data_IF_971241763831
#
_entry.id   IF_971241763831
#
_cell.length_a   1.000
_cell.length_b   1.000
_cell.length_c   1.000
_cell.angle_alpha   90.00
_cell.angle_beta   90.00
_cell.angle_gamma   90.00
#
_symmetry.space_group_name_H-M   'P 1'
#
loop_
_entity.id
_entity.type
_entity.pdbx_description
1 polymer ?
#
# COMPACT_ATOMS: atom_id res chain seq x y z
N UNK A 1 15.55 26.54 -15.81
CA UNK A 1 13.97 27.37 -15.30
C UNK A 1 12.98 26.66 -15.73
N UNK A 2 12.58 26.36 -16.98
CA UNK A 2 11.33 26.38 -17.32
C UNK A 2 10.51 24.67 -16.15
N UNK A 3 11.58 24.03 -16.01
CA UNK A 3 11.56 22.49 -15.74
C UNK A 3 11.46 22.69 -13.58
N UNK A 4 11.77 23.50 -13.45
CA UNK A 4 11.40 23.79 -11.58
C UNK A 4 9.93 24.48 -11.37
N UNK A 5 9.74 25.37 -12.47
CA UNK A 5 8.24 25.95 -12.12
C UNK A 5 7.15 24.77 -12.29
N UNK A 6 7.64 23.39 -13.35
CA UNK A 6 6.82 22.16 -13.43
C UNK A 6 6.64 21.59 -12.62
N UNK A 7 7.94 21.28 -11.48
CA UNK A 7 7.91 20.73 -10.01
C UNK A 7 7.18 21.63 -9.12
N UNK A 8 7.41 23.18 -8.52
CA UNK A 8 6.56 23.84 -8.06
C UNK A 8 5.01 24.01 -7.77
N UNK A 9 4.58 23.71 -9.06
CA UNK A 9 3.17 23.38 -9.22
C UNK A 9 2.80 22.27 -9.23
N UNK A 10 3.53 21.36 -9.45
CA UNK A 10 3.25 19.81 -9.03
C UNK A 10 3.24 19.65 -7.43
N UNK A 11 4.01 20.33 -6.62
CA UNK A 11 4.34 20.89 -5.45
C UNK A 11 2.92 21.46 -4.53
N UNK A 12 3.23 22.62 -5.16
CA UNK A 12 2.27 23.66 -4.77
C UNK A 12 0.45 22.96 -5.36
N UNK A 13 -0.16 22.29 -6.05
CA UNK A 13 -0.97 21.10 -6.42
C UNK A 13 -0.98 19.73 -5.15
N UNK A 14 -0.21 19.91 -4.24
CA UNK A 14 0.30 18.29 -3.51
C UNK A 14 -0.12 19.28 -1.95
N UNK A 15 -0.28 20.55 -1.45
CA UNK A 15 -0.36 21.03 -0.10
C UNK A 15 -1.86 21.60 0.18
N UNK A 16 -2.69 20.93 -0.84
CA UNK A 16 -3.98 20.77 -0.14
C UNK A 16 -5.16 19.43 -0.10
N UNK A 17 -4.70 19.00 0.66
CA UNK A 17 -5.28 17.82 0.97
C UNK A 17 -4.76 16.99 2.31
N UNK A 18 -4.84 16.23 2.68
CA UNK A 18 -4.54 15.32 3.88
C UNK A 18 -4.78 13.82 4.07
N UNK A 19 -3.47 12.83 3.30
CA UNK A 19 -3.10 12.04 2.40
C UNK A 19 -3.29 9.88 2.07
N UNK A 20 -3.80 9.38 2.63
CA UNK A 20 -4.29 8.01 2.96
C UNK A 20 -3.11 6.58 2.97
N UNK A 21 -3.39 5.46 3.22
CA UNK A 21 -2.59 4.57 3.09
C UNK A 21 -3.43 2.92 3.40
N UNK A 22 -3.39 2.16 2.43
CA UNK A 22 -3.47 0.70 2.70
C UNK A 22 -2.59 -0.24 1.62
N UNK A 23 -2.70 -1.73 1.54
CA UNK A 23 -1.78 -1.93 0.41
C UNK A 23 0.00 -2.01 1.04
N UNK A 24 0.08 -2.71 2.03
CA UNK A 24 1.52 -2.77 2.22
C UNK A 24 2.33 -3.63 1.10
N UNK A 25 1.35 -4.88 0.30
CA UNK A 25 1.75 -6.07 0.33
C UNK A 25 2.57 -5.69 -0.99
N UNK A 26 2.17 -4.56 -2.02
CA UNK A 26 2.15 -4.02 -3.09
C UNK A 26 4.06 -4.16 -3.36
N UNK A 27 4.51 -3.16 -2.63
CA UNK A 27 6.08 -3.54 -1.84
C UNK A 27 6.61 -4.27 -1.84
N UNK A 28 6.00 -5.72 -0.98
CA UNK A 28 7.26 -6.57 -0.66
C UNK A 28 7.05 -7.78 -2.01
N UNK A 29 6.72 -7.32 -2.92
CA UNK A 29 6.96 -8.65 -4.29
C UNK A 29 7.96 -7.82 -4.84
N UNK A 30 9.19 -8.69 -5.20
CA UNK A 30 10.71 -8.31 -5.76
C UNK A 30 10.74 -8.01 -7.19
N UNK A 31 11.10 -6.97 -6.82
CA UNK A 31 11.12 -5.48 -8.17
C UNK A 31 12.27 -5.64 -8.55
N UNK A 32 12.59 -5.56 -9.96
CA UNK A 32 13.99 -4.71 -10.40
C UNK A 32 13.91 -3.26 -10.33
N UNK A 33 15.28 -2.58 -10.24
CA UNK A 33 15.75 -0.99 -10.11
C UNK A 33 14.92 -0.44 -11.75
N UNK A 34 14.33 0.19 -11.52
CA UNK A 34 13.69 0.97 -12.43
C UNK A 34 12.55 0.09 -13.21
N UNK A 35 11.99 -0.80 -12.63
CA UNK A 35 10.55 -1.67 -13.01
C UNK A 35 9.37 -0.24 -12.13
N UNK A 36 8.35 -0.12 -12.91
CA UNK A 36 7.04 0.35 -12.64
C UNK A 36 5.76 -0.31 -12.50
N UNK A 37 5.02 -0.33 -11.74
CA UNK A 37 3.64 -1.15 -11.90
C UNK A 37 2.83 0.11 -11.83
N UNK A 38 1.48 -0.54 -12.50
CA UNK A 38 0.13 0.53 -11.99
C UNK A 38 -0.96 -1.18 -11.98
N UNK A 39 -1.30 -0.74 -10.70
CA UNK A 39 -2.16 -1.57 -10.38
C UNK A 39 -3.66 -1.41 -9.95
N UNK A 40 -4.60 -2.00 -10.23
CA UNK A 40 -6.13 -2.08 -9.44
C UNK A 40 -6.42 -3.24 -8.61
N UNK A 41 -6.78 -2.34 -7.20
CA UNK A 41 -6.94 -2.95 -6.41
C UNK A 41 -8.68 -2.78 -5.94
N UNK A 42 -9.19 -3.48 -5.50
CA UNK A 42 -10.70 -3.59 -4.72
C UNK A 42 -10.21 -4.05 -2.80
N UNK A 43 -11.04 -3.17 -2.76
CA UNK A 43 -11.12 -3.34 -1.07
C UNK A 43 -12.62 -3.98 -0.62
N UNK A 44 -12.67 -4.66 0.17
CA UNK A 44 -13.74 -4.81 1.23
C UNK A 44 -13.52 -4.69 3.11
N UNK A 45 -14.24 -3.37 3.55
CA UNK A 45 -14.34 -3.10 4.72
C UNK A 45 -15.14 -4.09 5.10
N UNK A 46 -14.96 -4.86 6.33
CA UNK A 46 -15.55 -5.80 7.18
C UNK A 46 -16.10 -5.92 8.50
N UNK A 47 -15.39 -4.77 9.66
CA UNK A 47 -15.55 -4.65 10.38
C UNK A 47 -16.56 -3.23 10.66
N UNK A 48 -17.29 -3.14 11.76
CA UNK A 48 -18.37 -1.59 12.02
C UNK A 48 -17.85 -0.90 10.56
N UNK A 49 -18.78 -0.58 9.88
CA UNK A 49 -19.43 0.43 8.83
C UNK A 49 -19.18 -0.06 7.31
N UNK A 50 -18.88 -1.03 7.58
CA UNK A 50 -18.20 -2.42 6.12
C UNK A 50 -18.52 -1.51 5.32
N UNK A 51 -17.95 -1.40 4.43
CA UNK A 51 -17.93 -0.57 2.69
C UNK A 51 -17.26 -1.49 1.73
N UNK A 52 -17.34 -0.76 0.63
CA UNK A 52 -16.81 -1.77 -1.07
C UNK A 52 -15.34 -0.55 -1.36
N UNK A 53 -15.14 -0.83 -1.92
CA UNK A 53 -13.79 0.39 -2.39
C UNK A 53 -12.99 -0.04 -3.54
N UNK A 54 -12.91 0.63 -4.63
CA UNK A 54 -11.51 0.35 -5.54
C UNK A 54 -10.41 1.31 -5.46
N UNK A 55 -9.21 1.50 -5.76
CA UNK A 55 -8.34 1.79 -5.66
C UNK A 55 -7.42 1.72 -6.93
N UNK A 56 -6.55 2.81 -7.44
CA UNK A 56 -5.41 2.69 -8.28
C UNK A 56 -4.05 3.17 -7.70
N UNK A 57 -2.93 2.28 -7.85
CA UNK A 57 -1.56 2.67 -7.28
C UNK A 57 -0.59 2.70 -8.41
N UNK A 58 0.00 3.32 -8.56
CA UNK A 58 1.37 3.81 -8.96
C UNK A 58 2.30 3.02 -7.90
N UNK A 59 3.76 2.25 -8.57
CA UNK A 59 4.75 1.65 -8.08
C UNK A 59 6.10 2.24 -8.51
N UNK A 60 6.88 2.19 -8.13
CA UNK A 60 8.23 1.57 -8.59
C UNK A 60 9.53 1.52 -7.58
N UNK A 61 10.06 0.67 -7.97
CA UNK A 61 11.32 0.70 -6.98
C UNK A 61 12.65 1.60 -7.78
N UNK A 62 13.06 2.62 -7.51
CA UNK A 62 13.35 3.87 -7.70
C UNK A 62 15.22 3.54 -7.49
N UNK A 63 15.37 3.01 -6.12
CA UNK A 63 16.70 2.42 -6.31
C UNK A 63 16.52 0.28 -5.95
N UNK A 64 18.13 0.17 -5.62
CA UNK A 64 18.11 -1.46 -5.15
C UNK A 64 17.25 -1.95 -3.55
N UNK A 65 17.38 -0.66 -3.17
CA UNK A 65 16.95 -0.78 -1.59
C UNK A 65 15.02 -0.05 -1.56
N UNK A 66 15.10 0.44 -2.58
CA UNK A 66 13.87 1.16 -1.83
C UNK A 66 12.98 1.52 -3.35
N UNK A 67 11.48 1.43 -2.70
CA UNK A 67 10.24 1.54 -3.48
C UNK A 67 9.49 2.08 -3.46
N UNK A 68 8.86 3.13 -3.94
CA UNK A 68 8.04 4.25 -3.88
C UNK A 68 6.50 3.71 -4.16
N UNK A 69 5.28 3.93 -3.66
CA UNK A 69 4.13 3.66 -4.65
C UNK A 69 2.94 5.11 -4.19
N UNK A 70 2.23 5.42 -4.75
CA UNK A 70 1.47 6.65 -4.61
C UNK A 70 0.18 5.65 -5.20
N UNK A 71 -0.56 6.43 -4.54
CA UNK A 71 -2.11 6.04 -5.40
C UNK A 71 -3.56 6.68 -4.70
N UNK A 72 -4.78 6.08 -5.41
CA UNK A 72 -6.01 7.03 -4.99
C UNK A 72 -7.22 5.66 -5.15
N UNK A 73 -8.18 6.32 -3.96
CA UNK A 73 -9.34 4.98 -3.68
C UNK A 73 -10.45 5.84 -3.79
N UNK A 74 -11.35 5.16 -3.95
CA UNK A 74 -12.67 5.51 -3.82
C UNK A 74 -13.80 4.39 -3.33
N UNK A 75 -14.53 4.37 -2.41
CA UNK A 75 -15.16 3.58 -1.80
C UNK A 75 -16.82 4.16 -1.21
N UNK A 76 -17.37 3.30 -1.12
CA UNK A 76 -18.66 3.50 -0.48
C UNK A 76 -18.82 2.66 0.46
N UNK A 77 -19.83 3.04 1.41
CA UNK A 77 -19.99 3.18 3.13
C UNK A 77 -19.31 4.33 4.09
N UNK A 78 -18.66 3.64 4.81
CA UNK A 78 -18.39 5.07 6.01
C UNK A 78 -17.38 5.18 5.69
N UNK A 79 -16.13 4.82 4.52
CA UNK A 79 -14.73 4.88 3.92
C UNK A 79 -15.66 5.62 2.83
N UNK A 80 -14.61 7.24 2.65
CA UNK A 80 -14.68 7.56 1.30
C UNK A 80 -13.40 8.54 0.67
N UNK A 81 -13.23 7.83 -0.50
CA UNK A 81 -12.03 9.15 -1.09
C UNK A 81 -10.58 9.55 -0.41
N UNK A 82 -9.79 8.32 -0.64
CA UNK A 82 -8.88 7.83 0.24
C UNK A 82 -7.57 8.61 -1.40
N UNK A 83 -6.38 9.02 -0.75
CA UNK A 83 -5.15 9.29 -1.39
C UNK A 83 -4.48 8.38 -0.91
N UNK A 84 -3.01 8.00 -1.51
CA UNK A 84 -2.26 7.56 -0.65
C UNK A 84 -0.54 8.20 -1.28
N UNK A 85 0.54 7.92 -0.30
CA UNK A 85 2.11 7.91 -0.49
C UNK A 85 2.89 7.09 0.67
N UNK A 86 3.87 6.71 -0.32
CA UNK A 86 5.06 5.65 1.03
C UNK A 86 5.83 5.62 0.55
N UNK A 87 7.12 5.02 1.16
CA UNK A 87 8.41 4.39 0.69
C UNK A 87 8.47 3.28 1.54
N UNK A 88 8.87 2.01 1.00
CA UNK A 88 9.28 0.84 1.55
C UNK A 88 10.77 0.60 1.33
N UNK A 89 11.51 0.99 2.35
CA UNK A 89 12.91 0.09 2.35
C UNK A 89 13.38 -1.04 2.99
N UNK A 90 13.73 -1.71 1.60
CA UNK A 90 14.73 -2.95 2.12
C UNK A 90 16.10 -3.16 2.98
N UNK A 91 15.64 -3.69 3.79
CA UNK A 91 16.80 -3.50 5.09
C UNK A 91 17.73 -4.99 4.52
N UNK A 92 17.40 -6.21 4.83
CA UNK A 92 17.35 -7.43 4.43
C UNK A 92 17.00 -7.68 3.15
N UNK A 93 17.58 -7.89 1.79
CA UNK A 93 16.44 -8.99 0.53
C UNK A 93 16.45 -10.06 1.20
N UNK A 94 15.67 -10.15 0.43
CA UNK A 94 15.04 -11.96 0.03
C UNK A 94 16.78 -12.74 -0.66
N UNK A 95 16.89 -13.67 -0.08
CA UNK A 95 18.14 -14.67 -0.74
C UNK A 95 18.59 -15.66 -0.04
N UNK A 96 18.58 -16.37 -0.55
CA UNK A 96 18.37 -18.57 -0.42
C UNK A 96 17.52 -18.41 0.96
N UNK A 97 17.71 -19.04 2.05
CA UNK A 97 16.97 -18.77 3.15
C UNK A 97 16.73 -17.70 4.11
N UNK A 98 17.07 -16.51 3.48
CA UNK A 98 17.07 -15.36 4.35
C UNK A 98 15.65 -14.90 4.08
N UNK A 99 14.64 -14.12 4.66
CA UNK A 99 13.76 -13.59 4.13
C UNK A 99 13.71 -12.18 3.88
N UNK A 100 13.16 -11.22 3.14
CA UNK A 100 13.41 -10.20 2.72
C UNK A 100 12.90 -9.05 4.30
N UNK A 101 12.93 -8.52 4.97
CA UNK A 101 12.82 -7.58 5.66
C UNK A 101 13.22 -5.99 5.51
N UNK A 102 11.86 -5.45 5.35
CA UNK A 102 11.81 -3.61 4.93
C UNK A 102 10.54 -3.29 6.26
N UNK A 103 10.91 -1.72 6.04
CA UNK A 103 10.24 -1.20 6.66
C UNK A 103 9.55 -0.12 5.69
N UNK A 104 8.42 -0.48 5.73
CA UNK A 104 7.21 1.03 4.82
C UNK A 104 7.10 2.18 5.65
N UNK A 105 7.38 3.46 5.58
CA UNK A 105 6.66 4.92 5.72
C UNK A 105 5.85 5.03 4.79
N UNK A 106 4.47 5.26 5.32
CA UNK A 106 3.37 5.91 4.83
C UNK A 106 2.68 7.30 5.77
N UNK A 107 2.13 7.96 5.04
CA UNK A 107 1.10 9.02 4.96
C UNK A 107 -0.20 9.17 4.62
N UNK A 108 -1.25 9.85 5.43
CA UNK A 108 -2.40 9.42 5.17
C UNK A 108 -4.07 10.27 5.07
N UNK A 109 -4.98 10.97 4.57
CA UNK A 109 -6.25 10.98 3.89
C UNK A 109 -6.96 9.64 3.50
N UNK A 110 -7.95 9.88 4.09
CA UNK A 110 -9.26 9.25 3.85
C UNK A 110 -10.43 9.89 4.84
N UNK A 111 -11.82 10.10 4.32
CA UNK A 111 -13.06 10.60 4.88
C UNK A 111 -13.53 8.89 5.59
N UNK A 112 -13.43 8.78 6.85
CA UNK A 112 -13.88 7.98 7.68
C UNK A 112 -14.59 7.97 8.65
N UNK A 113 -15.60 6.98 8.91
CA UNK A 113 -16.73 7.45 9.48
C UNK A 113 -17.40 8.71 9.94
N UNK A 114 -17.48 9.55 8.60
CA UNK A 114 -17.89 10.81 8.65
C UNK A 114 -16.51 11.51 8.72
N UNK A 115 -15.54 10.97 9.48
CA UNK A 115 -14.67 12.46 9.95
C UNK A 115 -13.60 12.51 8.92
N UNK A 116 -12.59 13.57 8.61
CA UNK A 116 -11.59 13.95 8.24
C UNK A 116 -9.92 13.89 8.84
N UNK A 117 -9.66 12.24 8.17
CA UNK A 117 -8.54 12.16 9.39
C UNK A 117 -7.12 11.70 8.61
N UNK A 118 -6.24 12.48 8.93
CA UNK A 118 -4.82 12.38 8.65
C UNK A 118 -3.91 11.18 9.44
N UNK A 119 -3.64 10.07 8.92
CA UNK A 119 -2.17 9.64 9.48
C UNK A 119 -0.80 9.30 9.26
N UNK A 120 -0.14 9.08 10.28
CA UNK A 120 1.13 8.29 9.41
C UNK A 120 1.78 7.45 9.91
N UNK A 121 2.26 6.54 9.62
CA UNK A 121 2.25 4.82 9.86
C UNK A 121 3.58 4.53 9.30
N UNK A 122 4.14 3.47 10.28
CA UNK A 122 5.54 2.92 9.73
C UNK A 122 5.07 1.22 9.57
N UNK A 123 5.22 0.51 8.82
CA UNK A 123 5.44 -0.97 8.97
C UNK A 123 6.02 -1.86 8.63
N UNK A 124 6.98 -2.44 9.68
CA UNK A 124 7.83 -3.44 9.57
C UNK A 124 7.09 -4.78 9.09
N UNK A 125 7.98 -5.01 7.60
CA UNK A 125 6.89 -5.99 7.25
C UNK A 125 8.49 -6.91 6.69
N UNK A 126 8.15 -7.90 6.61
CA UNK A 126 8.63 -9.82 6.68
C UNK A 126 8.06 -10.21 5.06
N UNK A 127 9.02 -10.55 3.71
CA UNK A 127 8.15 -11.27 3.15
C UNK A 127 9.54 -12.58 2.41
N UNK A 128 8.71 -13.84 1.91
CA UNK A 128 9.59 -15.01 1.29
C UNK A 128 8.70 -15.38 -0.16
N UNK A 129 9.63 -15.22 -0.76
CA UNK A 129 9.48 -16.25 -1.89
C UNK A 129 9.48 -17.56 -1.50
N UNK A 130 8.56 -18.48 -2.37
CA UNK A 130 8.03 -20.04 -2.49
C UNK A 130 8.09 -20.38 -3.27
N UNK A 131 8.19 -21.29 -4.20
CA UNK A 131 7.92 -21.99 -5.46
C UNK A 131 6.16 -23.03 -5.34
N UNK A 132 5.06 -22.61 -5.70
CA UNK A 132 4.09 -23.48 -5.37
C UNK A 132 3.89 -23.91 -7.08
N UNK A 133 3.92 -25.39 -6.83
CA UNK A 133 4.00 -26.25 -8.44
C UNK A 133 4.21 -25.19 -10.01
N UNK A 134 6.00 -24.95 -9.08
CA UNK A 134 6.59 -23.78 -10.59
C UNK A 134 5.95 -23.10 -10.47
N UNK A 135 4.81 -21.71 -9.80
CA UNK A 135 4.78 -20.82 -9.70
C UNK A 135 5.18 -20.05 -8.47
N UNK A 136 5.87 -19.04 -8.73
CA UNK A 136 6.58 -18.29 -7.49
C UNK A 136 5.45 -17.55 -6.85
N UNK A 137 5.47 -17.11 -5.67
CA UNK A 137 4.58 -16.64 -4.37
C UNK A 137 5.43 -16.16 -3.47
N UNK A 138 4.74 -14.90 -2.87
CA UNK A 138 5.37 -13.97 -2.26
C UNK A 138 4.45 -14.22 -0.80
N UNK A 139 4.25 -14.63 0.15
CA UNK A 139 3.35 -14.64 1.29
C UNK A 139 4.40 -13.34 1.87
N UNK A 140 3.63 -12.43 3.09
CA UNK A 140 4.23 -11.50 3.52
C UNK A 140 3.38 -11.38 4.87
N UNK A 141 4.20 -10.66 5.94
CA UNK A 141 3.42 -10.18 6.98
C UNK A 141 3.88 -8.65 7.39
N UNK A 142 3.15 -7.40 7.48
CA UNK A 142 3.35 -6.54 8.19
C UNK A 142 2.81 -6.44 9.26
N UNK A 143 2.94 -4.84 10.00
CA UNK A 143 2.48 -4.07 11.55
C UNK A 143 2.68 -2.82 11.04
N UNK A 144 1.28 -2.65 10.37
CA UNK A 144 1.55 -0.79 10.90
C UNK A 144 1.08 -0.54 11.66
N UNK A 145 1.98 0.28 12.25
CA UNK A 145 1.58 1.02 13.93
C UNK A 145 1.32 2.99 13.35
N UNK A 146 0.79 3.38 13.40
CA UNK A 146 0.50 4.63 13.30
C UNK A 146 -0.06 5.76 13.98
N UNK A 147 -0.06 6.86 13.91
CA UNK A 147 -0.62 8.14 14.64
C UNK A 147 -1.50 8.54 13.64
N UNK A 148 -2.71 8.41 14.50
CA UNK A 148 -4.00 9.47 13.76
C UNK A 148 -4.63 10.24 13.90
N UNK A 149 -4.51 11.56 13.12
CA UNK A 149 -4.77 12.89 13.55
C UNK A 149 -6.46 13.11 12.71
N UNK A 150 -7.53 13.24 13.63
CA UNK A 150 -8.56 13.95 13.22
C UNK A 150 -8.63 15.29 13.26
N UNK A 151 -9.23 15.45 12.18
CA UNK A 151 -8.83 16.80 11.20
C UNK A 151 -9.92 17.92 11.84
N UNK A 152 -11.01 17.40 12.24
CA UNK A 152 -12.57 18.14 12.89
C UNK A 152 -12.20 18.01 14.26
N UNK A 153 -11.87 17.10 14.84
CA UNK A 153 -12.26 16.97 16.45
C UNK A 153 -10.65 17.74 16.60
N UNK A 154 -9.22 17.30 16.15
CA UNK A 154 -8.44 18.14 16.39
C UNK A 154 -7.52 16.90 17.36
N UNK A 155 -8.27 15.73 17.71
CA UNK A 155 -7.67 14.51 18.32
C UNK A 155 -6.27 13.76 17.75
N UNK A 156 -5.70 12.91 18.77
CA UNK A 156 -4.82 12.14 18.29
C UNK A 156 -5.00 10.49 18.78
N UNK A 157 -4.97 9.81 17.82
CA UNK A 157 -5.54 8.02 18.05
C UNK A 157 -3.72 7.43 17.97
N UNK A 158 -3.90 6.47 18.24
CA UNK A 158 -2.87 5.44 17.96
C UNK A 158 -3.17 4.20 17.31
N UNK A 159 -2.70 4.36 15.86
CA UNK A 159 -3.48 2.70 15.45
C UNK A 159 -3.00 1.75 14.95
N UNK A 160 -2.66 0.38 15.60
CA UNK A 160 -1.78 -0.68 15.07
C UNK A 160 -2.94 -1.29 14.21
N UNK A 161 -2.15 -1.75 13.39
CA UNK A 161 -3.17 -3.40 12.60
C UNK A 161 -2.07 -4.58 12.20
N UNK A 162 -2.44 -5.80 11.48
CA UNK A 162 -1.64 -6.49 11.26
C UNK A 162 -2.54 -6.93 9.75
N UNK A 163 -1.34 -7.28 8.70
CA UNK A 163 -1.33 -7.20 7.52
C UNK A 163 -0.98 -8.92 7.70
N UNK A 164 -1.95 -9.78 6.76
CA UNK A 164 -1.32 -11.23 6.05
C UNK A 164 -1.82 -10.75 4.81
N UNK A 165 -0.86 -11.60 3.68
CA UNK A 165 -1.04 -11.46 2.21
C UNK A 165 0.07 -11.59 1.46
N UNK A 166 -0.45 -12.15 0.08
CA UNK A 166 0.55 -13.10 -0.71
C UNK A 166 0.42 -12.02 -2.50
N UNK A 167 1.61 -11.95 -2.96
CA UNK A 167 1.90 -11.17 -3.76
C UNK A 167 2.61 -12.64 -5.12
N UNK A 168 2.15 -12.06 -6.35
CA UNK A 168 2.62 -13.55 -7.31
C UNK A 168 2.44 -13.32 -8.78
N UNK A 169 2.90 -14.00 -9.64
CA UNK A 169 2.40 -13.81 -11.08
C UNK A 169 0.95 -14.58 -11.34
N UNK A 170 0.10 -14.25 -12.03
CA UNK A 170 -0.98 -14.85 -12.49
C UNK A 170 -0.37 -16.30 -13.42
N UNK A 171 -0.98 -17.19 -12.70
CA UNK A 171 -0.86 -18.72 -12.86
C UNK A 171 -1.36 -19.12 -14.36
N UNK A 172 -1.76 -18.02 -15.10
CA UNK A 172 -2.56 -18.48 -16.81
C UNK A 172 -1.31 -17.95 -17.56
N UNK A 173 -1.23 -18.92 -18.58
CA UNK A 173 0.06 -18.59 -19.95
C UNK A 173 0.19 -16.68 -20.39
N UNK A 174 -1.09 -16.77 -20.81
CA UNK A 174 -1.77 -15.29 -21.57
C UNK A 174 -1.45 -14.25 -20.60
N UNK A 175 -1.26 -14.59 -19.36
CA UNK A 175 -1.20 -12.98 -18.30
C UNK A 175 0.18 -13.26 -17.28
N UNK A 176 0.91 -14.26 -17.31
CA UNK A 176 2.01 -14.38 -16.66
C UNK A 176 2.89 -12.50 -16.61
N UNK A 177 2.25 -12.29 -16.96
CA UNK A 177 2.89 -10.94 -17.12
C UNK A 177 1.95 -9.56 -16.18
N UNK A 178 1.40 -10.08 -15.50
CA UNK A 178 0.60 -9.50 -14.29
C UNK A 178 1.09 -9.99 -13.18
N UNK A 179 0.80 -9.28 -12.58
CA UNK A 179 1.09 -10.02 -10.72
C UNK A 179 -0.13 -10.13 -10.02
N UNK A 180 -0.36 -10.65 -9.22
CA UNK A 180 -1.56 -10.80 -8.27
C UNK A 180 -1.33 -10.17 -7.08
N UNK A 181 -1.80 -9.10 -6.53
CA UNK A 181 -2.00 -8.95 -4.92
C UNK A 181 -3.13 -9.63 -3.98
N UNK A 182 -2.62 -10.01 -3.07
CA UNK A 182 -4.06 -10.47 -1.75
C UNK A 182 -3.12 -9.67 -0.75
N UNK A 183 -4.23 -8.98 0.69
CA UNK A 183 -3.96 -8.60 1.62
C UNK A 183 -5.24 -8.49 2.61
N UNK A 184 -5.13 -9.06 3.63
CA UNK A 184 -5.68 -9.45 4.58
C UNK A 184 -5.29 -8.20 5.82
N UNK A 185 -5.88 -7.51 6.45
CA UNK A 185 -5.90 -6.67 7.64
C UNK A 185 -6.94 -6.75 8.60
N UNK A 186 -6.26 -7.25 9.79
CA UNK A 186 -6.72 -7.30 10.86
C UNK A 186 -6.63 -5.95 11.67
N UNK A 187 -7.63 -5.16 12.11
CA UNK A 187 -7.81 -3.99 12.88
C UNK A 187 -6.98 -4.90 14.50
N UNK A 188 -6.08 -3.88 15.40
CA UNK A 188 -5.55 -4.52 15.99
C UNK A 188 -6.24 -3.36 17.55
N UNK A 189 -5.70 -2.16 16.82
CA UNK A 189 -6.22 -0.92 17.89
C UNK A 189 -6.73 0.33 16.91
N UNK A 190 -7.33 1.07 17.02
CA UNK A 190 -8.55 2.33 16.34
C UNK A 190 -8.21 2.12 14.58
N UNK A 191 -8.31 1.09 14.44
CA UNK A 191 -8.17 0.57 12.81
C UNK A 191 -9.28 -0.75 12.72
N UNK A 192 -9.72 -0.78 11.35
CA UNK A 192 -10.45 -1.33 10.56
C UNK A 192 -10.33 -2.54 9.87
N UNK A 193 -10.58 -4.05 9.94
CA UNK A 193 -10.42 -5.24 9.29
C UNK A 193 -11.00 -5.34 7.74
N UNK A 194 -9.77 -5.29 7.22
CA UNK A 194 -10.47 -5.09 5.82
C UNK A 194 -9.66 -6.51 4.67
N UNK A 195 -10.46 -6.72 3.55
CA UNK A 195 -9.71 -7.66 2.52
C UNK A 195 -9.64 -6.63 1.37
N UNK A 196 -7.81 -6.39 0.71
CA UNK A 196 -7.62 -6.16 -0.39
C UNK A 196 -7.59 -7.10 -1.55
N UNK A 197 -7.46 -7.03 -2.67
CA UNK A 197 -7.23 -8.20 -3.21
C UNK A 197 -6.87 -7.09 -4.91
N UNK A 198 -5.74 -7.22 -5.64
CA UNK A 198 -5.40 -6.47 -6.90
C UNK A 198 -4.94 -7.07 -8.38
N UNK A 199 -4.89 -6.51 -9.33
CA UNK A 199 -3.73 -7.21 -10.42
C UNK A 199 -2.67 -5.76 -10.82
N UNK A 200 -1.88 -5.87 -11.06
CA UNK A 200 -0.62 -4.60 -10.95
C UNK A 200 0.14 -5.46 -12.87
N UNK A 201 -0.35 -4.32 -13.33
CA UNK A 201 0.76 -3.98 -14.96
C UNK A 201 1.73 -4.09 -14.93
N UNK A 202 2.75 -3.93 -15.26
CA UNK A 202 3.78 -3.87 -15.62
C UNK A 202 3.78 -2.61 -16.56
N UNK A 203 4.49 -1.32 -16.41
CA UNK A 203 4.84 0.08 -17.42
C UNK A 203 5.94 -0.17 -17.51
N UNK A 204 6.37 0.54 -18.57
CA UNK A 204 8.17 0.78 -19.40
C UNK A 204 8.54 2.47 -18.95
#
# INVERSE_FOLDING_TARGET
>A
MKKIKFISIAAATLLTTNAWALGTGLSSYPMMTGKKLISSEVLGVTSTGGGIGAQVRYTQKFSKKAIFDAGLGISGGEMSNRFFTGVDYEIFPDYYQQPKVSVKTTLEMAKEFEESRTKLSLAPTVSKGFSFWGTEAYPYFSMPVGLSLDSDSKTYESTISANLGINGNVPLEQYKHLQANAEVQLGLKDSFTSILVGLSYPIQ
#
